data_IF_407655205826
#
_entry.id   IF_407655205826
#
_cell.length_a   1.000
_cell.length_b   1.000
_cell.length_c   1.000
_cell.angle_alpha   90.00
_cell.angle_beta   90.00
_cell.angle_gamma   90.00
#
_symmetry.space_group_name_H-M   'P 1'
#
loop_
_entity.id
_entity.type
_entity.pdbx_description
1 polymer ?
#
# COMPACT_ATOMS: atom_id res chain seq x y z
N UNK A 1 -21.63 48.31 32.92
CA UNK A 1 -20.97 47.15 34.10
C UNK A 1 -20.38 45.84 33.07
N UNK A 2 -19.54 46.02 32.68
CA UNK A 2 -18.23 45.17 32.16
C UNK A 2 -18.31 43.81 32.78
N UNK A 3 -18.26 42.53 32.39
CA UNK A 3 -18.36 41.54 32.70
C UNK A 3 -17.70 40.81 31.82
N UNK A 4 -15.68 40.71 32.27
CA UNK A 4 -14.94 39.98 31.33
C UNK A 4 -14.59 38.21 30.47
N UNK A 5 -14.45 38.33 29.34
CA UNK A 5 -13.97 36.70 29.20
C UNK A 5 -12.80 37.01 30.27
N UNK A 6 -12.69 35.39 30.04
CA UNK A 6 -11.63 34.51 30.33
C UNK A 6 -10.85 33.80 29.68
N UNK A 7 -9.79 34.33 29.32
CA UNK A 7 -8.84 33.29 28.98
C UNK A 7 -8.19 32.21 27.97
N UNK A 8 -7.75 33.23 26.69
CA UNK A 8 -6.94 32.20 26.05
C UNK A 8 -5.93 30.99 26.45
N UNK A 9 -6.20 29.89 26.38
CA UNK A 9 -4.87 29.07 26.41
C UNK A 9 -4.88 28.50 24.59
N UNK A 10 -3.68 28.78 24.09
CA UNK A 10 -3.87 28.10 22.25
C UNK A 10 -3.26 26.92 22.96
N UNK A 11 -3.30 25.75 21.81
CA UNK A 11 -3.31 24.94 21.16
C UNK A 11 -2.71 25.39 19.70
N UNK A 12 -1.43 26.21 19.58
CA UNK A 12 -0.72 25.81 18.76
C UNK A 12 0.01 24.75 18.44
N UNK A 13 -0.58 23.81 18.26
CA UNK A 13 0.71 22.50 17.39
C UNK A 13 1.30 23.25 16.28
N UNK A 14 2.21 24.23 16.26
CA UNK A 14 2.76 24.30 14.93
C UNK A 14 3.52 23.06 14.72
N UNK A 15 2.79 22.21 13.43
CA UNK A 15 3.20 21.09 12.77
C UNK A 15 4.45 21.89 11.85
N UNK A 16 5.50 21.90 12.55
CA UNK A 16 6.88 22.36 11.81
C UNK A 16 7.05 21.42 10.02
N UNK A 17 6.26 22.18 9.30
CA UNK A 17 6.73 21.82 7.95
C UNK A 17 8.45 21.83 7.93
N UNK A 18 8.98 20.89 8.40
CA UNK A 18 9.99 19.99 7.57
C UNK A 18 9.51 19.76 6.65
N UNK A 19 10.32 20.35 5.45
CA UNK A 19 10.51 19.52 4.37
C UNK A 19 11.75 18.22 4.55
N UNK A 20 11.84 17.57 4.99
CA UNK A 20 12.46 16.44 5.16
C UNK A 20 13.44 16.79 4.10
N UNK A 21 15.01 16.84 4.54
CA UNK A 21 15.76 16.78 3.83
C UNK A 21 15.52 15.43 2.61
N UNK A 22 15.49 15.47 1.79
CA UNK A 22 14.87 14.08 0.39
C UNK A 22 16.27 13.21 1.07
N UNK A 23 16.01 12.12 1.73
CA UNK A 23 17.46 11.23 1.66
C UNK A 23 17.48 10.79 0.56
N UNK A 24 18.59 10.99 0.15
CA UNK A 24 18.88 10.74 -1.44
C UNK A 24 18.96 8.86 -1.57
N UNK A 25 18.01 8.49 -2.29
CA UNK A 25 17.69 7.09 -1.85
C UNK A 25 19.17 6.24 -2.45
N UNK A 26 19.61 5.91 -1.83
CA UNK A 26 20.96 5.11 -1.42
C UNK A 26 21.17 4.04 -2.94
N UNK A 27 22.07 4.64 -3.62
CA UNK A 27 22.27 4.29 -4.69
C UNK A 27 22.25 2.99 -5.31
N UNK A 28 21.14 2.64 -6.11
CA UNK A 28 20.40 1.29 -5.98
C UNK A 28 20.99 0.09 -6.77
N UNK A 29 22.04 -0.47 -6.25
CA UNK A 29 23.38 -0.87 -6.57
C UNK A 29 22.74 -2.72 -7.31
N UNK A 30 22.70 -2.23 -8.81
CA UNK A 30 21.93 -2.96 -9.60
C UNK A 30 23.19 -4.57 -9.74
N UNK A 31 22.86 -5.07 -9.41
CA UNK A 31 23.47 -6.83 -9.68
C UNK A 31 22.88 -7.37 -11.22
N UNK A 32 24.08 -7.40 -12.09
CA UNK A 32 23.85 -7.66 -13.53
C UNK A 32 23.26 -6.70 -14.47
N UNK A 33 22.91 -5.47 -14.13
CA UNK A 33 21.85 -4.42 -14.82
C UNK A 33 20.81 -4.54 -14.73
N UNK A 34 20.14 -5.69 -14.11
CA UNK A 34 19.03 -5.95 -14.15
C UNK A 34 17.75 -4.95 -12.98
N UNK A 35 16.93 -4.79 -12.99
CA UNK A 35 16.23 -4.58 -12.15
C UNK A 35 15.53 -5.19 -11.35
N UNK A 36 15.40 -5.30 -9.75
CA UNK A 36 15.44 -5.69 -8.47
C UNK A 36 13.66 -5.50 -8.27
N UNK A 37 12.88 -6.48 -8.13
CA UNK A 37 11.18 -6.08 -7.76
C UNK A 37 11.09 -6.75 -6.68
N UNK A 38 10.57 -5.88 -5.47
CA UNK A 38 9.85 -7.42 -4.43
C UNK A 38 8.54 -7.14 -4.29
N UNK A 39 7.86 -8.70 -4.68
CA UNK A 39 6.52 -8.75 -4.95
C UNK A 39 6.07 -9.20 -3.62
N UNK A 40 4.85 -8.59 -2.86
CA UNK A 40 4.59 -8.68 -1.74
C UNK A 40 3.12 -9.43 -2.05
N UNK A 41 2.93 -10.55 -1.08
CA UNK A 41 1.53 -11.32 -2.08
C UNK A 41 1.68 -12.00 -3.13
N UNK A 42 2.77 -12.46 -3.28
CA UNK A 42 3.38 -13.45 -4.23
C UNK A 42 3.01 -14.48 -4.56
N UNK A 43 2.17 -15.18 -3.78
CA UNK A 43 1.14 -16.16 -3.09
C UNK A 43 -0.47 -16.56 -3.69
N UNK A 44 -0.97 -14.68 -3.74
CA UNK A 44 -2.04 -14.61 -3.96
C UNK A 44 -2.53 -14.70 -5.57
N UNK A 45 -3.34 -14.24 -5.90
CA UNK A 45 -3.76 -14.43 -7.46
C UNK A 45 -3.23 -12.94 -8.30
N UNK A 46 -3.17 -12.23 -7.74
CA UNK A 46 -2.13 -11.11 -8.53
C UNK A 46 -0.93 -11.27 -8.44
N UNK A 47 -0.06 -11.11 -7.54
CA UNK A 47 1.03 -11.37 -7.02
C UNK A 47 1.71 -12.64 -7.90
N UNK A 48 1.07 -13.85 -7.94
CA UNK A 48 1.56 -15.16 -8.32
C UNK A 48 1.47 -14.77 -10.04
N UNK A 49 0.55 -14.14 -10.05
CA UNK A 49 0.24 -13.67 -12.11
C UNK A 49 1.61 -13.22 -12.51
N UNK A 50 2.01 -12.08 -11.26
CA UNK A 50 3.20 -11.47 -11.53
C UNK A 50 4.57 -11.72 -11.83
N UNK A 51 4.43 -12.73 -10.86
CA UNK A 51 5.65 -13.53 -10.70
C UNK A 51 6.17 -14.64 -12.04
N UNK A 52 4.95 -15.11 -12.12
CA UNK A 52 5.00 -16.16 -13.11
C UNK A 52 5.36 -15.13 -14.77
N UNK A 53 4.73 -13.77 -14.48
CA UNK A 53 5.05 -13.19 -16.22
C UNK A 53 6.36 -12.43 -16.20
N UNK A 54 6.82 -12.23 -14.69
CA UNK A 54 7.90 -11.09 -15.10
C UNK A 54 9.39 -11.70 -14.22
N UNK A 55 9.42 -12.74 -13.75
CA UNK A 55 10.55 -13.35 -13.43
C UNK A 55 11.85 -13.94 -14.68
N UNK A 56 11.58 -14.06 -15.56
CA UNK A 56 12.01 -13.67 -16.90
C UNK A 56 12.95 -12.32 -17.33
N UNK A 57 12.18 -10.78 -16.94
CA UNK A 57 12.86 -9.58 -17.16
C UNK A 57 13.16 -9.11 -16.10
N UNK A 58 12.82 -9.44 -14.61
CA UNK A 58 12.80 -8.91 -13.66
C UNK A 58 13.64 -9.81 -13.27
N UNK A 59 14.51 -9.48 -12.01
CA UNK A 59 14.88 -10.04 -10.50
C UNK A 59 13.37 -10.14 -9.17
N UNK A 60 12.99 -11.28 -9.23
CA UNK A 60 12.04 -10.84 -8.54
C UNK A 60 12.08 -11.31 -7.00
N UNK A 61 11.97 -10.58 -5.40
CA UNK A 61 12.12 -11.18 -4.52
C UNK A 61 10.56 -11.22 -3.81
N UNK A 62 10.13 -12.60 -3.54
CA UNK A 62 9.01 -12.84 -3.36
C UNK A 62 8.29 -13.71 -2.19
N UNK A 63 8.94 -13.02 -1.34
CA UNK A 63 8.53 -14.08 0.43
C UNK A 63 7.26 -14.68 0.86
N UNK A 64 7.22 -15.74 0.85
CA UNK A 64 5.98 -15.97 1.35
C UNK A 64 5.38 -15.43 3.06
N UNK A 65 4.61 -15.21 3.33
CA UNK A 65 3.99 -14.71 4.12
C UNK A 65 4.62 -15.45 5.38
N UNK A 66 5.57 -16.78 5.43
CA UNK A 66 5.88 -17.77 6.44
C UNK A 66 7.51 -17.33 7.11
N UNK A 67 8.06 -17.12 5.33
CA UNK A 67 9.46 -15.96 5.47
C UNK A 67 9.58 -14.58 5.65
N UNK A 68 8.37 -13.98 5.29
CA UNK A 68 8.00 -12.51 5.86
C UNK A 68 6.80 -12.24 6.32
N UNK A 69 6.49 -12.31 7.22
CA UNK A 69 5.31 -11.31 8.20
C UNK A 69 5.47 -9.93 7.89
N UNK A 70 4.25 -9.59 7.19
CA UNK A 70 3.87 -7.62 6.94
C UNK A 70 3.49 -6.88 7.98
N UNK A 71 3.07 -7.76 8.88
CA UNK A 71 2.82 -6.96 9.74
C UNK A 71 3.61 -7.04 11.01
N UNK A 72 5.00 -7.66 10.81
CA UNK A 72 5.87 -7.59 12.14
C UNK A 72 6.81 -6.49 10.91
N UNK A 73 6.83 -5.02 12.17
CA UNK A 73 7.64 -4.13 11.47
C UNK A 73 9.10 -3.90 11.27
N UNK A 74 9.61 -4.85 12.11
CA UNK A 74 11.25 -5.09 12.68
C UNK A 74 11.49 -6.41 11.27
N UNK A 75 10.55 -7.11 11.05
CA UNK A 75 11.00 -8.23 9.78
C UNK A 75 11.14 -7.38 9.02
N UNK A 76 10.26 -6.53 8.45
CA UNK A 76 9.88 -5.64 7.19
C UNK A 76 11.06 -4.72 7.02
N UNK A 77 11.38 -3.76 8.13
CA UNK A 77 12.70 -3.10 8.27
C UNK A 77 13.62 -3.90 7.81
N UNK A 78 14.07 -5.10 8.51
CA UNK A 78 15.35 -5.90 8.08
C UNK A 78 15.25 -6.34 6.90
N UNK A 79 14.50 -6.79 6.33
CA UNK A 79 14.18 -7.28 4.99
C UNK A 79 14.63 -6.46 4.02
N UNK A 80 14.14 -5.26 3.96
CA UNK A 80 14.41 -3.83 2.79
C UNK A 80 15.73 -3.63 3.11
N UNK A 81 16.09 -3.27 4.35
CA UNK A 81 17.72 -2.66 4.78
C UNK A 81 18.86 -3.85 4.04
N UNK A 82 18.55 -5.23 4.38
CA UNK A 82 19.29 -6.28 3.98
C UNK A 82 19.22 -6.93 2.19
N UNK A 83 17.64 -6.14 1.68
CA UNK A 83 17.76 -6.52 0.04
C UNK A 83 17.53 -5.03 -0.86
N UNK A 84 18.56 -5.01 -0.96
CA UNK A 84 18.19 -3.55 -1.81
C UNK A 84 17.21 -3.63 -3.53
N UNK A 85 16.47 -3.09 -3.28
CA UNK A 85 15.27 -3.44 -4.08
C UNK A 85 14.93 -1.92 -5.20
N UNK A 86 15.09 -2.13 -6.62
CA UNK A 86 14.54 -0.74 -7.20
C UNK A 86 13.66 -0.49 -7.14
N UNK A 87 12.47 -1.29 -6.77
CA UNK A 87 10.95 -1.47 -7.10
C UNK A 87 10.44 -2.34 -5.92
N UNK A 88 9.24 -2.07 -5.44
CA UNK A 88 8.07 -2.63 -4.44
C UNK A 88 6.99 -2.91 -5.07
N UNK A 89 6.09 -4.06 -5.49
CA UNK A 89 4.83 -4.36 -5.79
C UNK A 89 3.79 -4.63 -4.51
N UNK A 90 3.30 -4.11 -4.02
CA UNK A 90 2.46 -4.36 -2.78
C UNK A 90 1.22 -4.95 -3.58
N UNK A 91 1.19 -6.39 -3.27
CA UNK A 91 -0.20 -7.10 -3.48
C UNK A 91 -0.40 -7.82 -2.81
N UNK A 92 0.32 -7.40 -1.36
CA UNK A 92 -0.55 -8.56 0.06
C UNK A 92 -1.09 -7.91 0.64
N UNK A 93 -2.93 -9.07 0.97
CA UNK A 93 -4.11 -8.09 1.21
C UNK A 93 -4.46 -9.49 1.98
N UNK A 94 -5.09 -9.12 3.32
CA UNK A 94 -6.06 -9.55 4.48
C UNK A 94 -7.12 -9.51 3.19
N UNK A 95 -8.08 -10.79 2.42
CA UNK A 95 -8.95 -10.90 1.99
C UNK A 95 -10.18 -10.22 2.96
N UNK A 96 -11.18 -8.98 2.67
CA UNK A 96 -12.73 -9.31 3.11
C UNK A 96 -14.00 -10.31 2.38
N UNK A 97 -13.47 -11.32 1.67
CA UNK A 97 -14.43 -11.86 1.37
C UNK A 97 -14.95 -13.08 1.70
N UNK A 98 -16.45 -13.75 1.59
CA UNK A 98 -17.48 -14.37 3.00
C UNK A 98 -16.41 -15.59 2.70
N UNK A 99 -15.31 -15.88 1.77
CA UNK A 99 -14.67 -17.39 2.24
C UNK A 99 -13.35 -17.01 2.79
N UNK A 100 -13.00 -16.00 3.18
CA UNK A 100 -11.87 -15.51 4.03
C UNK A 100 -11.85 -16.25 5.36
N UNK A 101 -10.99 -17.16 5.78
CA UNK A 101 -10.49 -17.77 6.85
C UNK A 101 -10.31 -17.05 7.94
N UNK A 102 -9.97 -15.55 7.74
CA UNK A 102 -9.87 -14.86 9.22
C UNK A 102 -10.68 -13.04 8.81
N UNK A 103 -12.03 -12.84 8.87
CA UNK A 103 -12.74 -11.61 7.91
C UNK A 103 -12.49 -10.62 8.91
N UNK A 104 -11.96 -10.24 10.04
CA UNK A 104 -12.08 -9.43 11.19
C UNK A 104 -10.52 -8.71 11.08
N UNK A 105 -10.46 -7.80 11.27
CA UNK A 105 -9.11 -6.94 11.33
C UNK A 105 -8.48 -6.99 10.14
N UNK A 106 -8.85 -6.88 8.71
CA UNK A 106 -8.58 -6.67 7.81
C UNK A 106 -8.26 -5.07 7.41
N UNK A 107 -9.12 -4.24 8.00
CA UNK A 107 -8.63 -2.54 8.01
C UNK A 107 -7.09 -2.62 8.91
N UNK A 108 -6.72 -2.96 9.81
CA UNK A 108 -5.64 -2.67 11.13
C UNK A 108 -4.81 -3.57 10.21
N UNK A 109 -4.87 -4.58 9.55
CA UNK A 109 -3.97 -5.71 8.79
C UNK A 109 -3.41 -4.78 7.60
N UNK A 110 -4.09 -4.72 6.56
CA UNK A 110 -4.05 -3.88 5.07
C UNK A 110 -3.43 -2.40 5.32
N UNK A 111 -3.79 -1.86 6.38
CA UNK A 111 -3.26 -0.64 6.63
C UNK A 111 -2.00 -0.62 7.00
N UNK A 112 -1.44 -1.73 8.20
CA UNK A 112 0.03 -1.75 8.90
C UNK A 112 0.63 -2.35 8.00
N UNK A 113 0.99 -3.49 7.23
CA UNK A 113 1.35 -3.79 5.71
C UNK A 113 2.03 -2.78 5.01
N UNK A 114 0.91 -1.62 4.96
CA UNK A 114 1.14 -0.89 4.01
C UNK A 114 2.09 -0.07 5.16
N UNK A 115 2.20 0.64 5.74
CA UNK A 115 2.42 1.59 6.44
C UNK A 115 4.03 0.99 7.08
N UNK A 116 3.81 -0.55 7.01
CA UNK A 116 5.13 -0.65 7.19
C UNK A 116 6.37 -0.57 6.29
N UNK A 117 5.97 -0.91 4.98
CA UNK A 117 6.73 -1.01 3.89
C UNK A 117 6.92 0.74 4.05
N UNK A 118 5.94 1.69 3.69
CA UNK A 118 6.18 3.13 3.08
C UNK A 118 6.96 3.90 4.47
N UNK A 119 7.07 3.71 5.47
CA UNK A 119 8.05 4.06 6.41
C UNK A 119 9.16 3.87 6.08
N UNK A 120 9.58 2.70 5.01
CA UNK A 120 11.24 2.95 4.47
C UNK A 120 11.34 3.09 3.33
N UNK A 121 10.33 4.22 3.02
CA UNK A 121 10.83 4.87 1.65
C UNK A 121 12.29 5.08 1.01
N UNK A 122 12.77 5.28 1.92
CA UNK A 122 14.62 5.35 1.67
C UNK A 122 15.67 4.29 1.21
N UNK A 123 14.84 2.84 0.96
CA UNK A 123 15.64 1.76 0.92
C UNK A 123 15.15 1.14 -0.08
N UNK A 124 14.04 1.82 -0.67
CA UNK A 124 13.51 1.29 -2.26
C UNK A 124 13.07 2.46 -3.34
N UNK A 125 13.74 2.02 -4.23
CA UNK A 125 13.34 3.33 -5.41
C UNK A 125 11.71 3.88 -5.25
N UNK A 126 11.29 2.82 -5.92
CA UNK A 126 9.57 3.32 -6.40
C UNK A 126 8.63 1.95 -5.64
N UNK A 127 7.42 2.55 -4.92
CA UNK A 127 6.08 1.33 -4.41
C UNK A 127 5.38 1.64 -5.57
N UNK A 128 4.86 0.65 -5.87
CA UNK A 128 3.56 0.09 -6.89
C UNK A 128 2.49 -1.00 -5.98
N UNK A 129 1.50 0.52 -5.56
CA UNK A 129 0.45 0.10 -5.08
C UNK A 129 -0.53 -0.50 -5.54
N UNK A 130 -1.20 -1.74 -5.04
CA UNK A 130 -2.17 -2.48 -5.33
C UNK A 130 -3.45 -2.30 -4.66
N UNK A 131 -4.52 -1.33 -5.12
CA UNK A 131 -5.64 -1.15 -4.22
C UNK A 131 -6.90 -1.60 -4.67
N UNK A 132 -7.72 -1.03 -5.60
CA UNK A 132 -8.86 -1.56 -5.54
C UNK A 132 -9.38 -0.69 -6.27
N UNK A 133 -10.70 -1.09 -7.25
CA UNK A 133 -11.80 -0.02 -7.58
C UNK A 133 -13.08 0.35 -5.98
N UNK A 134 -12.92 -0.43 -5.21
CA UNK A 134 -13.24 -0.66 -4.11
C UNK A 134 -13.02 1.18 -3.52
N UNK A 135 -12.01 1.83 -3.25
CA UNK A 135 -11.69 3.04 -2.90
C UNK A 135 -12.56 3.79 -3.02
N UNK A 136 -13.94 3.34 -4.37
CA UNK A 136 -14.65 5.06 -4.69
C UNK A 136 -16.05 4.81 -3.79
N UNK A 137 -15.92 3.87 -3.10
CA UNK A 137 -17.39 3.36 -2.34
C UNK A 137 -18.68 2.83 -3.15
N UNK A 138 -18.83 1.76 -3.09
CA UNK A 138 -19.11 0.47 -4.32
C UNK A 138 -20.57 1.13 -4.60
N UNK A 139 -21.13 1.86 -3.55
CA UNK A 139 -22.26 2.38 -3.35
C UNK A 139 -22.87 3.28 -4.65
N UNK A 140 -21.95 3.48 -5.09
CA UNK A 140 -22.10 5.11 -5.97
C UNK A 140 -21.22 4.96 -6.96
N UNK A 141 -20.59 3.74 -7.47
CA UNK A 141 -20.26 3.44 -8.69
C UNK A 141 -21.05 4.11 -10.09
N UNK A 142 -20.29 4.16 -10.72
CA UNK A 142 -20.46 4.90 -12.31
C UNK A 142 -20.11 4.27 -13.31
N UNK A 143 -20.36 4.20 -14.49
CA UNK A 143 -19.94 3.13 -15.46
C UNK A 143 -18.42 4.65 -15.86
N UNK A 144 -17.63 3.57 -16.34
CA UNK A 144 -15.94 4.22 -16.68
C UNK A 144 -15.66 5.30 -15.73
N UNK A 145 -15.72 5.05 -14.42
CA UNK A 145 -14.94 5.66 -13.02
C UNK A 145 -13.67 5.93 -13.32
N UNK A 146 -13.48 7.84 -13.24
CA UNK A 146 -12.43 8.53 -13.69
C UNK A 146 -11.83 8.46 -12.33
N UNK A 147 -10.45 8.95 -12.27
CA UNK A 147 -9.61 8.90 -10.72
C UNK A 147 -10.14 10.04 -10.47
N UNK A 148 -10.81 10.98 -10.53
CA UNK A 148 -10.77 12.40 -10.42
C UNK A 148 -11.95 12.58 -9.46
N UNK A 149 -12.90 10.97 -9.23
CA UNK A 149 -13.83 10.82 -8.81
C UNK A 149 -13.97 10.42 -7.13
N UNK A 150 -11.90 10.20 -6.92
CA UNK A 150 -11.73 10.00 -5.79
C UNK A 150 -11.70 10.77 -4.56
N UNK A 151 -11.89 10.05 -3.43
CA UNK A 151 -12.55 11.26 -2.26
C UNK A 151 -13.96 11.85 -1.96
N UNK A 152 -14.74 11.50 -3.68
CA UNK A 152 -15.93 12.15 -3.27
C UNK A 152 -16.58 11.82 -2.10
N UNK A 153 -16.48 9.94 -2.16
CA UNK A 153 -17.15 9.03 -1.39
C UNK A 153 -15.89 8.69 -0.46
N UNK A 154 -16.45 8.03 1.04
CA UNK A 154 -15.68 7.54 1.13
C UNK A 154 -16.52 6.08 2.01
N UNK A 155 -15.73 5.02 1.85
CA UNK A 155 -16.49 3.55 1.48
C UNK A 155 -16.73 3.10 2.59
N UNK A 156 -17.78 2.22 3.25
CA UNK A 156 -18.03 1.86 4.58
C UNK A 156 -17.84 0.72 4.96
N UNK A 157 -17.59 -0.20 4.10
CA UNK A 157 -16.91 -1.79 4.49
C UNK A 157 -15.65 -1.79 4.35
N UNK A 158 -14.78 -2.41 5.50
CA UNK A 158 -13.51 -2.91 5.84
C UNK A 158 -12.96 -2.83 4.33
N UNK A 159 -13.07 -3.36 3.56
CA UNK A 159 -12.26 -3.47 2.28
C UNK A 159 -11.82 -2.10 1.78
N UNK A 160 -13.07 -1.75 1.24
CA UNK A 160 -12.86 -0.18 0.64
C UNK A 160 -12.35 0.75 1.39
N UNK A 161 -12.59 0.81 2.71
CA UNK A 161 -12.06 2.11 4.24
C UNK A 161 -10.21 1.56 3.80
N UNK A 162 -10.08 0.32 3.99
CA UNK A 162 -8.37 -0.13 3.63
C UNK A 162 -7.78 0.12 2.90
N UNK A 163 -8.43 0.39 1.47
CA UNK A 163 -7.59 0.51 0.45
C UNK A 163 -7.78 2.44 -0.04
N UNK A 164 -8.93 3.07 0.62
CA UNK A 164 -9.18 4.23 0.52
C UNK A 164 -8.34 5.11 1.53
N UNK A 165 -7.72 4.66 2.59
CA UNK A 165 -6.68 5.28 3.54
C UNK A 165 -5.61 5.01 3.05
N UNK A 166 -4.83 4.02 2.56
CA UNK A 166 -3.38 3.69 1.76
C UNK A 166 -3.62 4.53 0.52
N UNK A 167 -4.80 4.69 -0.27
CA UNK A 167 -4.57 5.42 -1.62
C UNK A 167 -4.31 6.99 -1.13
N UNK A 168 -4.99 7.58 0.09
CA UNK A 168 -5.23 8.81 0.89
C UNK A 168 -3.72 8.81 1.43
N UNK A 169 -2.82 8.35 1.89
CA UNK A 169 -1.61 8.79 2.41
C UNK A 169 -1.00 8.48 0.99
N UNK A 170 -0.71 7.36 0.12
CA UNK A 170 0.00 6.97 -0.96
C UNK A 170 0.04 8.19 -1.87
N UNK A 171 -0.99 9.22 -2.27
CA UNK A 171 -1.27 10.69 -3.02
C UNK A 171 -0.05 11.58 -2.17
N UNK A 172 -0.26 11.61 -1.58
CA UNK A 172 1.15 12.13 -0.70
C UNK A 172 2.76 12.18 -0.61
N UNK A 173 2.93 11.37 -1.20
CA UNK A 173 4.46 10.95 -1.73
C UNK A 173 4.40 10.04 -3.30
N UNK A 174 6.00 11.12 -3.16
CA UNK A 174 6.18 11.56 -4.52
C UNK A 174 7.16 9.96 -5.12
N UNK A 175 7.27 9.11 -4.63
CA UNK A 175 7.51 7.78 -4.77
C UNK A 175 6.86 6.51 -4.95
N UNK A 176 5.47 7.00 -5.09
CA UNK A 176 4.45 5.90 -5.01
C UNK A 176 3.72 6.14 -6.00
N UNK A 177 3.12 5.08 -7.14
CA UNK A 177 1.73 4.96 -7.82
C UNK A 177 0.47 3.84 -7.18
N UNK A 178 -0.36 4.72 -7.62
CA UNK A 178 -1.06 3.35 -6.84
C UNK A 178 -2.06 2.86 -8.42
N UNK A 179 -1.88 2.10 -8.54
CA UNK A 179 -3.18 1.06 -9.65
C UNK A 179 -4.26 0.54 -9.03
N UNK A 180 -5.70 1.12 -9.36
CA UNK A 180 -7.05 0.60 -9.14
C UNK A 180 -7.37 -0.15 -9.77
N UNK A 181 -7.50 -1.84 -9.95
CA UNK A 181 -7.81 -2.45 -10.95
C UNK A 181 -9.40 -2.96 -9.93
N UNK A 182 -10.12 -2.91 -12.06
CA UNK A 182 -11.56 -3.12 -11.46
C UNK A 182 -11.70 -4.56 -11.90
N UNK A 183 -12.60 -5.45 -11.34
CA UNK A 183 -12.81 -6.87 -11.92
C UNK A 183 -11.71 -7.69 -12.63
N UNK A 184 -10.76 -7.70 -12.30
CA UNK A 184 -9.36 -9.18 -12.25
C UNK A 184 -9.94 -10.12 -12.30
N UNK A 185 -9.64 -10.56 -13.16
CA UNK A 185 -10.40 -11.97 -13.04
C UNK A 185 -8.83 -13.39 -13.75
N UNK A 186 -8.83 -14.57 -14.00
CA UNK A 186 -8.02 -15.41 -14.50
C UNK A 186 -7.60 -16.07 -13.50
N UNK A 187 -6.49 -16.78 -14.05
CA UNK A 187 -5.67 -17.93 -13.44
C UNK A 187 -5.15 -17.74 -11.79
N UNK A 188 -5.87 -18.66 -11.03
CA UNK A 188 -5.70 -18.54 -9.47
C UNK A 188 -6.64 -17.54 -8.79
N UNK A 189 -7.52 -17.02 -9.79
CA UNK A 189 -8.69 -16.48 -8.78
C UNK A 189 -9.33 -17.54 -8.24
N UNK A 190 -9.66 -17.29 -7.20
CA UNK A 190 -10.73 -18.00 -6.03
C UNK A 190 -12.15 -17.27 -6.92
N UNK A 191 -12.55 -18.10 -8.04
CA UNK A 191 -13.92 -17.63 -8.32
C UNK A 191 -15.11 -18.17 -7.35
N UNK A 192 -14.74 -18.94 -6.66
CA UNK A 192 -15.82 -20.06 -5.51
C UNK A 192 -15.97 -18.72 -4.65
N UNK A 193 -16.39 -17.49 -4.42
CA UNK A 193 -16.22 -16.13 -3.54
C UNK A 193 -17.48 -15.67 -3.45
#
# INVERSE_FOLDING_TARGET
MARGLPGAHGYHAGIHGGKSAGVCPRALRREAGRVRVWVTGGSGFIGRNLVEQLGEEFVLLAPSHAELDLLDEEAVASFLGSNPVDAVVHCATKPGHRNAKEPTGLLDANTRMFHNIVRNEGEYGRLILITSGAVYDQRFYLPKMHESYFGVHVPVDETGYSKYLCARYAAQLDNVVELRPFGVFGKYEDWEI
#
